data_IF_767873038630
#
_entry.id   IF_767873038630
#
_cell.length_a   1.000
_cell.length_b   1.000
_cell.length_c   1.000
_cell.angle_alpha   90.00
_cell.angle_beta   90.00
_cell.angle_gamma   90.00
#
_symmetry.space_group_name_H-M   'P 1'
#
loop_
_entity.id
_entity.type
_entity.pdbx_description
1 polymer ?
#
# COMPACT_ATOMS: atom_id res chain seq x y z
N UNK A 1 -23.86 -0.01 -2.72
CA UNK A 1 -22.85 -0.24 -2.88
C UNK A 1 -22.12 0.86 -4.50
N UNK A 2 -21.93 2.07 -4.11
CA UNK A 2 -21.80 3.11 -5.53
C UNK A 2 -20.82 2.82 -6.47
N UNK A 3 -19.70 2.19 -6.47
CA UNK A 3 -18.56 2.09 -7.37
C UNK A 3 -18.45 1.02 -8.58
N UNK A 4 -19.70 -0.28 -7.91
CA UNK A 4 -19.46 -1.09 -9.61
C UNK A 4 -18.11 -1.75 -8.44
N UNK A 5 -18.28 -3.34 -9.26
CA UNK A 5 -17.29 -4.42 -9.06
C UNK A 5 -16.14 -4.06 -9.58
N UNK A 6 -16.20 -3.40 -10.73
CA UNK A 6 -14.39 -3.83 -11.64
C UNK A 6 -14.04 -2.06 -10.78
N UNK A 7 -14.66 -1.26 -10.59
CA UNK A 7 -14.34 0.20 -10.35
C UNK A 7 -13.54 0.11 -8.69
N UNK A 8 -14.53 -0.75 -8.05
CA UNK A 8 -13.72 -1.18 -6.52
C UNK A 8 -12.50 -1.81 -6.90
N UNK A 9 -12.05 -2.92 -7.47
CA UNK A 9 -10.77 -3.42 -7.76
C UNK A 9 -9.84 -2.48 -8.14
N UNK A 10 -9.86 -1.41 -9.13
CA UNK A 10 -8.79 -0.67 -9.66
C UNK A 10 -8.66 0.36 -8.80
N UNK A 11 -9.64 0.84 -8.06
CA UNK A 11 -9.48 2.04 -6.62
C UNK A 11 -8.46 1.10 -5.44
N UNK A 12 -8.99 -0.46 -5.47
CA UNK A 12 -8.49 -0.86 -4.52
C UNK A 12 -6.69 -0.97 -4.54
N UNK A 13 -6.28 -1.59 -5.98
CA UNK A 13 -5.37 -1.67 -6.47
C UNK A 13 -4.25 0.03 -6.13
N UNK A 14 -5.06 1.06 -6.84
CA UNK A 14 -5.11 2.04 -7.03
C UNK A 14 -3.84 2.39 -5.35
N UNK A 15 -5.06 2.79 -4.45
CA UNK A 15 -4.87 2.95 -2.94
C UNK A 15 -3.73 2.00 -2.56
N UNK A 16 -3.32 0.59 -2.54
CA UNK A 16 -2.39 -0.41 -1.63
C UNK A 16 -1.26 0.02 -2.67
N UNK A 17 -0.91 0.75 -3.92
CA UNK A 17 0.15 0.83 -4.86
C UNK A 17 0.68 1.94 -5.08
N UNK A 18 -0.24 3.07 -4.98
CA UNK A 18 -0.06 4.43 -5.28
C UNK A 18 0.77 4.97 -4.12
N UNK A 19 1.02 4.82 -2.74
CA UNK A 19 1.83 5.07 -2.38
C UNK A 19 3.10 4.69 -2.25
N UNK A 20 3.56 3.67 -2.29
CA UNK A 20 4.41 2.81 -2.93
C UNK A 20 5.25 3.99 -3.92
N UNK A 21 4.53 3.79 -5.34
CA UNK A 21 4.82 4.91 -6.45
C UNK A 21 5.09 5.96 -5.73
N UNK A 22 4.35 6.58 -5.17
CA UNK A 22 4.75 8.13 -4.58
C UNK A 22 6.06 8.04 -3.95
N UNK A 23 6.36 7.10 -2.93
CA UNK A 23 7.60 7.25 -2.31
C UNK A 23 8.80 7.08 -3.11
N UNK A 24 8.77 6.09 -4.01
CA UNK A 24 9.67 6.08 -5.29
C UNK A 24 10.20 6.85 -6.45
N UNK A 25 8.59 8.11 -6.67
CA UNK A 25 9.62 9.20 -7.32
C UNK A 25 10.08 10.63 -6.29
N UNK A 26 9.29 10.44 -5.35
CA UNK A 26 9.94 11.54 -4.12
C UNK A 26 11.35 11.03 -3.59
N UNK A 27 12.24 9.72 -3.74
CA UNK A 27 13.30 9.19 -3.80
C UNK A 27 13.87 9.79 -5.33
N UNK A 28 13.33 8.88 -6.32
CA UNK A 28 14.56 9.88 -7.54
C UNK A 28 14.50 11.38 -7.71
N UNK A 29 13.59 12.31 -7.33
CA UNK A 29 13.09 13.20 -7.33
C UNK A 29 14.70 13.57 -6.55
N UNK A 30 14.91 13.22 -5.10
CA UNK A 30 15.70 13.70 -4.18
C UNK A 30 14.71 14.69 -3.04
N UNK A 31 13.41 14.63 -3.15
CA UNK A 31 12.15 15.39 -2.44
C UNK A 31 12.25 14.38 -1.05
N UNK A 32 12.43 13.04 -1.04
CA UNK A 32 12.44 12.30 0.44
C UNK A 32 13.92 11.24 -0.08
N UNK A 33 14.83 11.42 1.57
CA UNK A 33 16.04 10.45 1.24
C UNK A 33 15.78 9.06 1.14
N UNK A 34 17.16 8.62 0.41
CA UNK A 34 16.81 6.71 0.00
C UNK A 34 16.03 5.89 1.07
N UNK A 35 16.75 6.29 2.09
CA UNK A 35 16.16 5.61 3.17
C UNK A 35 14.59 5.34 3.22
N UNK A 36 14.15 5.70 2.69
CA UNK A 36 12.51 5.66 2.56
C UNK A 36 12.44 4.34 1.99
N UNK A 37 13.23 3.84 1.17
CA UNK A 37 12.99 2.95 0.47
C UNK A 37 12.56 1.79 1.13
N UNK A 38 13.07 1.48 2.57
CA UNK A 38 12.70 0.78 3.35
C UNK A 38 11.54 0.01 3.46
N UNK A 39 10.78 1.11 3.18
CA UNK A 39 9.45 0.87 3.17
C UNK A 39 8.84 -0.03 2.04
N UNK A 40 9.56 -0.31 1.20
CA UNK A 40 9.41 -1.05 0.26
C UNK A 40 9.10 -3.15 0.61
N UNK A 41 9.93 -3.12 1.60
CA UNK A 41 10.01 -4.27 2.36
C UNK A 41 8.71 -4.71 2.80
N UNK A 42 7.53 -4.16 2.79
CA UNK A 42 6.12 -4.12 3.45
C UNK A 42 5.41 -4.79 1.62
N UNK A 43 5.70 -4.39 0.85
CA UNK A 43 5.28 -4.77 -0.68
C UNK A 43 5.29 -6.01 -0.95
N UNK A 44 5.78 -6.81 -1.10
CA UNK A 44 5.67 -8.32 -1.44
C UNK A 44 4.54 -8.74 -0.02
N UNK A 45 4.13 -8.52 0.90
CA UNK A 45 2.80 -8.67 1.58
C UNK A 45 1.94 -7.75 1.55
N UNK A 46 1.71 -6.93 0.99
CA UNK A 46 0.80 -5.88 0.09
C UNK A 46 0.07 -6.48 -0.98
N UNK A 47 1.20 -7.23 -1.91
CA UNK A 47 0.78 -7.87 -2.71
C UNK A 47 -0.31 -8.90 -2.91
N UNK A 48 0.67 -10.00 -1.91
CA UNK A 48 -0.13 -10.92 -1.25
C UNK A 48 -1.90 -10.65 -0.78
N UNK A 49 -1.96 -9.65 0.20
CA UNK A 49 -3.41 -9.48 0.72
C UNK A 49 -3.90 -8.91 -0.64
N UNK A 50 -3.45 -7.91 -1.54
CA UNK A 50 -4.50 -7.41 -2.43
C UNK A 50 -4.86 -8.13 -3.66
N UNK A 51 -3.92 -9.57 -3.83
CA UNK A 51 -4.26 -10.73 -4.65
C UNK A 51 -5.21 -11.16 -4.17
N UNK A 52 -5.52 -11.12 -2.43
CA UNK A 52 -6.85 -12.26 -2.04
C UNK A 52 -7.87 -10.89 -1.82
N UNK A 53 -7.61 -10.00 -1.93
CA UNK A 53 -8.77 -8.93 -1.87
C UNK A 53 -9.54 -9.28 -3.35
N UNK A 54 -8.91 -9.30 -4.50
CA UNK A 54 -8.79 -9.14 -6.18
C UNK A 54 -9.66 -10.83 -6.08
N UNK A 55 -9.38 -11.82 -5.57
CA UNK A 55 -10.03 -12.99 -6.00
C UNK A 55 -10.69 -13.06 -5.07
N UNK A 56 -11.49 -12.93 -3.54
CA UNK A 56 -11.87 -13.46 -3.07
C UNK A 56 -13.68 -12.84 -2.81
N UNK A 57 -13.25 -11.20 -2.75
CA UNK A 57 -14.38 -10.18 -2.86
C UNK A 57 -15.59 -10.81 -2.12
N UNK A 58 -15.85 -11.33 -0.87
CA UNK A 58 -16.78 -11.48 -0.16
C UNK A 58 -16.36 -10.39 0.51
N UNK A 59 -17.54 -9.95 1.13
CA UNK A 59 -17.72 -8.95 1.63
C UNK A 59 -17.46 -8.53 3.18
N UNK A 60 -17.33 -9.69 3.90
CA UNK A 60 -16.51 -9.63 4.88
C UNK A 60 -15.58 -9.90 5.32
N UNK A 61 -14.52 -10.52 4.44
CA UNK A 61 -13.16 -10.13 4.57
C UNK A 61 -12.20 -9.31 3.44
N UNK A 62 -13.06 -8.90 2.60
CA UNK A 62 -12.48 -7.36 2.22
C UNK A 62 -12.39 -6.29 3.22
N UNK A 63 -12.91 -5.90 4.01
CA UNK A 63 -12.52 -4.89 5.40
C UNK A 63 -11.29 -5.29 6.01
N UNK A 64 -11.32 -6.46 6.11
CA UNK A 64 -10.07 -6.77 6.87
C UNK A 64 -8.55 -6.60 6.19
N UNK A 65 -9.09 -7.08 4.87
CA UNK A 65 -8.44 -7.14 3.40
C UNK A 65 -7.21 -5.39 3.63
N UNK A 66 -8.52 -4.30 3.56
CA UNK A 66 -8.53 -3.36 3.15
C UNK A 66 -7.40 -3.24 4.77
N UNK A 67 -7.54 -3.04 5.83
CA UNK A 67 -7.23 -2.83 6.93
C UNK A 67 -5.86 -3.26 6.99
N UNK A 68 -5.70 -4.70 6.97
CA UNK A 68 -4.27 -5.25 6.87
C UNK A 68 -3.20 -4.44 5.90
N UNK A 69 -3.84 -3.76 4.61
CA UNK A 69 -3.19 -3.43 3.45
C UNK A 69 -2.83 -1.94 4.49
N UNK A 70 -3.63 -1.36 4.60
CA UNK A 70 -3.77 -0.07 5.51
C UNK A 70 -2.48 0.22 6.52
N UNK A 71 -2.96 -0.58 7.38
CA UNK A 71 -2.12 -0.83 8.61
C UNK A 71 -0.26 -1.01 8.26
N UNK A 72 -0.05 -2.30 7.33
CA UNK A 72 0.81 -3.00 6.97
C UNK A 72 2.07 -1.58 6.36
N UNK A 73 0.97 -0.91 5.66
CA UNK A 73 2.07 0.11 4.61
C UNK A 73 2.30 1.25 5.18
N UNK A 74 1.72 1.91 6.48
CA UNK A 74 1.53 3.03 7.36
C UNK A 74 2.60 2.84 8.35
N UNK A 75 2.96 1.55 8.78
CA UNK A 75 3.61 1.26 9.77
C UNK A 75 5.26 1.15 9.15
N UNK A 76 5.08 0.33 7.81
CA UNK A 76 6.35 0.60 6.93
C UNK A 76 6.77 1.82 6.80
N UNK A 77 5.93 2.52 6.52
CA UNK A 77 6.37 4.48 5.81
C UNK A 77 6.35 4.92 7.14
N UNK A 78 6.05 4.99 8.41
CA UNK A 78 6.45 5.45 9.36
C UNK A 78 8.04 4.53 10.21
N UNK A 79 8.43 3.79 9.79
CA UNK A 79 9.82 2.93 9.97
C UNK A 79 10.52 3.57 9.00
N UNK A 80 10.22 3.99 7.92
CA UNK A 80 11.12 4.79 6.77
C UNK A 80 11.18 6.13 6.68
N UNK A 81 10.26 6.78 7.93
CA UNK A 81 10.04 8.11 7.85
C UNK A 81 11.27 8.20 9.21
N UNK A 82 10.76 7.45 10.14
CA UNK A 82 11.97 7.16 11.42
C UNK A 82 13.10 7.13 10.99
N UNK A 83 13.48 6.37 10.26
CA UNK A 83 15.32 5.99 9.67
C UNK A 83 15.55 6.88 9.14
N UNK A 84 14.68 8.06 8.52
CA UNK A 84 15.34 8.93 7.36
C UNK A 84 15.63 10.61 8.25
N UNK A 85 15.25 10.04 9.96
CA UNK A 85 15.88 10.80 10.92
C UNK A 85 16.93 11.01 11.72
N UNK A 86 17.68 9.67 11.21
CA UNK A 86 19.28 9.44 11.51
C UNK A 86 19.82 10.00 10.58
#
# INVERSE_FOLDING_TARGET
MFLGRQNSLILYQILAYGGYFALLVGALLDVLKPVILVSFLSLPLIIKITQQFINKQEKATTFNCALKTHVIANLSLIIGLSLSLL
#
